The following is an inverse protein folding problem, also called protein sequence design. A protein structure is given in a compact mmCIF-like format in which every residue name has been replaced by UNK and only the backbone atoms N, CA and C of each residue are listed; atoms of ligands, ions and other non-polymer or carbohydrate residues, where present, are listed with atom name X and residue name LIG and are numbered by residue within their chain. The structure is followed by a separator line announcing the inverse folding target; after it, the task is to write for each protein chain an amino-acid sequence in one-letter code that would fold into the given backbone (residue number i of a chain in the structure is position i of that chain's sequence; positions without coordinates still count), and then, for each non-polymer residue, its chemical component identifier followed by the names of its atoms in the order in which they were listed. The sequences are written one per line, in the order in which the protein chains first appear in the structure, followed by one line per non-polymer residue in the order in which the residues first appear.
data_IF_951228753731
#
_entry.id   IF_951228753731
#
_cell.length_a   1.000
_cell.length_b   1.000
_cell.length_c   1.000
_cell.angle_alpha   90.00
_cell.angle_beta   90.00
_cell.angle_gamma   90.00
#
_symmetry.space_group_name_H-M   'P 1'
#
loop_
_entity.id
_entity.type
_entity.pdbx_description
1 polymer ?
#
# COMPACT_ATOMS: atom_id res chain seq x y z
N UNK A 1 11.42 -15.37 -16.41
CA UNK A 1 10.68 -14.72 -15.63
C UNK A 1 10.59 -13.27 -15.65
N UNK A 2 9.47 -12.90 -15.24
CA UNK A 2 9.57 -11.23 -15.03
C UNK A 2 9.86 -10.83 -14.22
N UNK A 3 10.54 -9.40 -14.33
CA UNK A 3 11.19 -8.90 -12.58
C UNK A 3 10.10 -8.89 -11.51
N UNK A 4 10.62 -9.00 -10.57
CA UNK A 4 9.68 -9.17 -9.27
C UNK A 4 9.58 -7.81 -8.39
N UNK A 5 8.80 -6.91 -8.24
CA UNK A 5 8.37 -5.84 -7.49
C UNK A 5 7.53 -5.99 -6.65
N UNK A 6 8.26 -5.77 -5.12
CA UNK A 6 7.65 -5.72 -3.84
C UNK A 6 7.07 -4.76 -3.50
N UNK A 7 5.65 -4.63 -3.39
CA UNK A 7 4.90 -3.26 -2.91
C UNK A 7 4.49 -3.55 -1.92
N UNK A 8 5.30 -3.09 -0.66
CA UNK A 8 4.56 -2.78 0.70
C UNK A 8 4.41 -1.61 1.04
N UNK A 9 2.92 -1.50 1.49
CA UNK A 9 1.73 -0.70 1.53
C UNK A 9 0.75 -0.82 3.14
N UNK A 10 0.15 0.37 3.42
CA UNK A 10 -1.28 0.07 4.25
C UNK A 10 -2.34 0.72 3.23
N UNK A 11 -3.19 0.25 3.56
CA UNK A 11 -4.73 1.18 3.00
C UNK A 11 -4.82 2.39 3.70
N UNK A 12 -3.97 2.97 4.68
CA UNK A 12 -4.12 4.53 5.49
C UNK A 12 -3.38 5.06 4.75
N UNK A 13 -2.92 4.95 3.94
CA UNK A 13 -1.88 5.89 3.00
C UNK A 13 -2.49 6.67 2.07
N UNK A 14 -2.31 7.67 2.28
CA UNK A 14 -3.13 8.64 0.55
C UNK A 14 -1.89 8.16 -0.47
N UNK A 15 -0.84 8.14 -0.03
CA UNK A 15 0.42 7.75 -1.03
C UNK A 15 0.48 6.86 -1.48
N UNK A 16 0.19 5.61 -0.69
CA UNK A 16 -0.52 4.46 -1.55
C UNK A 16 -1.77 4.70 -2.46
N UNK A 17 -2.77 5.41 -2.12
CA UNK A 17 -3.70 5.27 -2.89
C UNK A 17 -3.09 6.04 -4.21
N UNK A 18 -2.65 7.49 -3.66
CA UNK A 18 -2.02 8.05 -5.44
C UNK A 18 -1.10 7.11 -6.02
N UNK A 19 -0.87 6.44 -5.91
CA UNK A 19 -0.06 5.42 -6.36
C UNK A 19 -0.32 4.06 -7.08
N UNK A 20 -1.32 3.62 -6.39
CA UNK A 20 -1.15 1.95 -6.63
C UNK A 20 -1.87 2.00 -8.40
N UNK A 21 -2.52 2.65 -9.16
CA UNK A 21 -3.06 2.24 -10.36
C UNK A 21 -1.83 2.68 -10.99
N UNK A 22 -0.81 3.69 -10.59
CA UNK A 22 0.01 3.82 -11.62
C UNK A 22 1.59 3.23 -11.55
N UNK A 23 1.58 1.92 -10.33
CA UNK A 23 2.17 1.65 -10.16
C UNK A 23 1.88 0.11 -10.96
N UNK A 24 0.66 -0.33 -11.11
CA UNK A 24 -0.04 -1.57 -11.52
C UNK A 24 0.22 -1.38 -12.98
N UNK A 25 -0.12 -0.28 -13.51
CA UNK A 25 -0.06 -0.56 -15.54
C UNK A 25 1.33 0.33 -15.53
N UNK A 26 2.02 0.10 -14.81
CA UNK A 26 3.79 0.36 -15.04
C UNK A 26 4.28 -1.22 -14.86
N UNK A 27 4.27 -1.84 -14.21
CA UNK A 27 4.09 -3.34 -13.87
C UNK A 27 3.54 -4.06 -14.54
N UNK A 28 2.95 -3.77 -15.19
CA UNK A 28 2.03 -4.74 -16.28
C UNK A 28 2.86 -4.03 -17.75
N UNK A 29 3.10 -2.76 -17.98
CA UNK A 29 3.83 -2.24 -19.34
C UNK A 29 4.83 -3.23 -19.14
N UNK A 30 5.68 -3.55 -18.32
CA UNK A 30 7.25 -4.06 -18.21
C UNK A 30 7.09 -5.17 -18.13
N UNK A 31 6.05 -5.59 -18.14
CA UNK A 31 6.28 -7.65 -17.62
C UNK A 31 6.66 -7.65 -16.20
N UNK A 32 6.42 -6.96 -15.53
CA UNK A 32 6.98 -7.70 -13.97
C UNK A 32 5.66 -8.04 -13.15
N UNK A 33 6.12 -8.67 -12.39
CA UNK A 33 4.88 -9.38 -11.37
C UNK A 33 4.70 -8.31 -10.22
N UNK A 34 3.69 -7.60 -9.80
CA UNK A 34 3.56 -6.47 -8.70
C UNK A 34 3.53 -7.92 -7.00
N UNK A 35 4.05 -8.01 -6.43
CA UNK A 35 3.69 -8.25 -5.28
C UNK A 35 2.82 -7.87 -4.03
N UNK A 36 2.34 -8.23 -3.38
CA UNK A 36 1.53 -7.32 -2.70
C UNK A 36 2.17 -7.57 -0.95
N UNK A 37 2.68 -6.56 -0.61
CA UNK A 37 3.28 -6.86 0.99
C UNK A 37 2.46 -5.92 1.61
N UNK A 38 0.82 -6.24 2.09
CA UNK A 38 0.46 -4.97 3.16
C UNK A 38 1.39 -5.22 4.55
N UNK A 39 1.86 -4.16 5.12
CA UNK A 39 2.38 -3.68 6.53
C UNK A 39 1.80 -3.00 7.02
N UNK A 40 2.21 -3.35 8.71
CA UNK A 40 1.40 -2.50 9.56
C UNK A 40 2.50 -1.12 9.53
N UNK A 41 2.39 -0.42 9.36
CA UNK A 41 2.93 1.16 9.31
C UNK A 41 3.59 1.56 10.14
N UNK A 42 2.73 1.41 11.62
CA UNK A 42 3.23 1.75 12.92
C UNK A 42 4.71 0.81 13.13
N UNK A 43 4.63 -0.38 12.89
CA UNK A 43 5.79 -1.13 13.07
C UNK A 43 6.89 -0.59 12.20
N UNK A 44 6.51 -0.25 10.64
CA UNK A 44 7.59 0.53 10.07
C UNK A 44 8.27 1.86 10.85
N UNK A 45 6.80 2.38 11.25
CA UNK A 45 8.25 4.03 11.67
C UNK A 45 9.00 3.25 12.68
N UNK A 46 8.41 2.29 13.58
CA UNK A 46 9.11 1.90 15.02
C UNK A 46 10.69 1.57 14.50
N UNK A 47 10.84 1.11 13.28
CA UNK A 47 11.95 0.30 12.95
C UNK A 47 12.98 1.10 12.01
N UNK A 48 12.28 2.07 11.37
CA UNK A 48 12.51 3.27 10.37
C UNK A 48 13.42 4.84 11.34
N UNK A 49 13.02 5.19 12.78
CA UNK A 49 12.81 6.24 13.08
C UNK A 49 11.58 7.07 12.59
N UNK A 50 10.73 6.31 11.80
CA UNK A 50 9.92 7.66 11.07
C UNK A 50 8.68 7.85 12.17
N UNK A 51 8.04 9.09 12.11
CA UNK A 51 7.39 9.45 12.70
C UNK A 51 5.16 9.54 12.46
N UNK A 52 4.70 9.10 13.76
CA UNK A 52 3.15 9.10 13.03
C UNK A 52 2.68 10.69 13.00
N UNK A 53 1.93 10.60 11.47
CA UNK A 53 1.42 11.63 11.14
C UNK A 53 1.36 12.91 12.71
N UNK A 54 0.38 12.53 13.47
CA UNK A 54 -0.13 13.88 15.05
C UNK A 54 1.76 14.09 15.71
N UNK A 55 2.29 13.43 15.54
CA UNK A 55 3.65 13.58 15.91
C UNK A 55 4.90 14.46 15.03
N UNK A 56 4.13 14.52 14.04
CA UNK A 56 5.07 15.08 12.70
C UNK A 56 5.39 16.90 13.26
N UNK A 57 6.03 17.48 13.15
CA UNK A 57 6.17 19.31 13.39
C UNK A 57 4.99 19.07 12.39
N UNK A 58 4.32 20.66 12.86
CA UNK A 58 2.89 21.14 12.21
C UNK A 58 3.32 21.98 11.07
N UNK A 59 4.66 21.98 10.86
CA UNK A 59 4.97 22.33 9.10
C UNK A 59 5.10 21.54 8.54
N UNK A 60 5.32 20.22 8.70
CA UNK A 60 5.61 18.80 7.84
C UNK A 60 3.97 18.70 7.47
N UNK A 61 2.97 18.61 8.71
CA UNK A 61 2.23 18.42 8.68
C UNK A 61 0.93 19.38 7.08
N UNK A 62 0.87 20.61 7.62
CA UNK A 62 0.86 22.05 6.58
C UNK A 62 1.27 21.46 5.33
N UNK A 63 2.50 20.87 5.14
CA UNK A 63 3.31 20.82 4.10
C UNK A 63 2.69 19.52 3.18
N UNK A 64 2.37 18.10 3.87
CA UNK A 64 1.37 17.31 3.50
C UNK A 64 0.54 17.62 3.00
N UNK A 65 -0.60 18.32 3.37
CA UNK A 65 -2.18 19.29 2.57
C UNK A 65 -1.64 19.22 1.12
N UNK A 66 -0.37 20.18 0.86
CA UNK A 66 0.24 20.82 -0.48
C UNK A 66 0.70 19.52 -1.10
N UNK A 67 1.44 19.07 -0.96
CA UNK A 67 1.73 17.76 -1.82
C UNK A 67 0.02 16.55 -1.84
N UNK A 68 -0.66 16.41 -1.17
CA UNK A 68 -1.90 15.69 -1.41
C UNK A 68 -2.51 16.53 -2.48
N UNK A 69 -2.77 18.13 -3.04
CA UNK A 69 -3.42 18.82 -3.69
C UNK A 69 -2.86 18.55 -4.81
N UNK A 70 -1.56 19.09 -5.43
CA UNK A 70 -1.01 18.55 -6.15
C UNK A 70 -0.72 17.52 -6.64
N UNK A 71 -0.73 16.59 -5.92
CA UNK A 71 -0.02 14.94 -6.88
C UNK A 71 -2.31 14.03 -6.72
N UNK A 72 -2.95 14.69 -6.61
CA UNK A 72 -4.45 14.45 -6.14
C UNK A 72 -4.55 15.07 -8.69
N UNK A 73 -4.21 16.68 -8.65
CA UNK A 73 -4.41 17.15 -9.73
C UNK A 73 -3.56 16.50 -10.30
N UNK A 74 -2.36 16.19 -10.20
CA UNK A 74 -1.44 15.51 -11.16
C UNK A 74 -1.63 14.09 -11.85
N UNK A 75 -2.46 13.09 -10.60
CA UNK A 75 -3.20 11.90 -10.88
C UNK A 75 -4.26 11.85 -11.43
N UNK A 76 -5.08 12.79 -11.47
CA UNK A 76 -6.50 13.33 -11.93
C UNK A 76 -7.68 12.31 -11.15
N UNK A 77 -7.51 12.39 -9.98
CA UNK A 77 -8.08 10.92 -8.99
C UNK A 77 -8.90 12.53 -7.75
N UNK A 78 -10.12 11.81 -7.57
CA UNK A 78 -10.14 12.16 -5.86
C UNK A 78 -10.02 11.94 -5.35
N UNK A 79 -9.62 12.72 -4.24
CA UNK A 79 -9.21 12.63 -3.35
C UNK A 79 -9.53 13.54 -1.88
N UNK A 80 -10.34 12.85 -0.82
CA UNK A 80 -10.31 13.89 0.83
C UNK A 80 -9.23 13.99 1.48
N UNK A 81 -9.12 15.08 1.68
CA UNK A 81 -7.85 15.48 2.38
C UNK A 81 -7.81 15.47 4.22
N UNK A 82 -9.33 15.50 4.42
CA UNK A 82 -9.64 14.71 5.82
C UNK A 82 -10.92 14.10 5.91
N UNK A 83 -10.23 12.52 5.65
CA UNK A 83 -12.02 11.94 5.68
C UNK A 83 -12.17 11.42 7.15
N UNK A 84 -13.21 11.17 6.79
CA UNK A 84 -14.33 11.45 8.25
C UNK A 84 -13.67 10.47 9.26
N UNK A 85 -12.83 9.60 9.29
CA UNK A 85 -12.82 8.49 9.71
C UNK A 85 -11.31 8.33 9.96
N UNK A 86 -10.06 9.42 9.46
CA UNK A 86 -9.15 9.43 9.28
C UNK A 86 -8.40 9.50 10.73
N UNK A 87 -7.77 8.96 11.34
CA UNK A 87 -6.44 7.86 11.09
C UNK A 87 -7.27 6.93 11.88
N UNK A 88 -7.59 5.71 10.85
CA UNK A 88 -8.44 4.03 11.08
C UNK A 88 -7.70 2.98 10.93
N UNK A 89 -7.84 1.75 11.47
CA UNK A 89 -7.17 0.60 11.75
C UNK A 89 -7.34 -0.50 10.50
N UNK A 90 -6.21 0.16 9.71
CA UNK A 90 -6.61 -0.92 8.56
C UNK A 90 -6.39 -2.44 8.93
N UNK A 91 -5.73 -2.96 9.81
CA UNK A 91 -5.96 -4.30 10.12
C UNK A 91 -6.48 -5.75 9.38
N UNK A 92 -7.70 -5.22 9.25
CA UNK A 92 -8.73 -6.08 8.64
C UNK A 92 -8.77 -5.67 7.00
N UNK A 93 -8.40 -4.89 6.35
CA UNK A 93 -8.55 -4.93 4.99
C UNK A 93 -7.02 -5.12 4.65
N UNK A 94 -5.76 -4.68 5.34
CA UNK A 94 -4.15 -4.83 5.06
C UNK A 94 -4.68 -6.51 5.11
N UNK A 95 -4.76 -7.59 6.12
CA UNK A 95 -5.29 -8.93 6.30
C UNK A 95 -6.12 -9.52 4.87
N UNK A 96 -7.21 -8.78 4.76
CA UNK A 96 -7.83 -9.32 4.00
C UNK A 96 -6.99 -9.16 2.14
N UNK A 97 -6.45 -8.62 2.33
CA UNK A 97 -5.56 -8.26 1.11
C UNK A 97 -4.33 -9.74 0.94
N UNK A 98 -4.04 -9.54 2.18
CA UNK A 98 -2.99 -11.06 2.32
C UNK A 98 -4.09 -12.13 1.72
N UNK A 99 -4.83 -12.31 2.61
CA UNK A 99 -5.71 -13.64 2.17
C UNK A 99 -5.86 -14.26 0.81
N UNK A 100 -6.12 -12.63 0.12
CA UNK A 100 -6.50 -12.61 -1.20
C UNK A 100 -5.25 -12.51 -2.22
N UNK A 101 -4.05 -12.39 -1.42
CA UNK A 101 -2.72 -12.55 -2.49
C UNK A 101 -2.14 -14.12 -2.40
N UNK A 102 -3.14 -14.79 -1.11
CA UNK A 102 -2.25 -16.27 -0.86
C UNK A 102 -3.68 -17.20 -1.53
N UNK A 103 -4.99 -16.68 -2.16
CA UNK A 103 -5.57 -17.40 -3.35
C UNK A 103 -5.28 -16.89 -4.12
N UNK A 104 -4.80 -16.19 -5.11
CA UNK A 104 -4.62 -15.72 -5.92
C UNK A 104 -5.51 -14.65 -6.85
N UNK A 105 -6.67 -14.41 -5.73
CA UNK A 105 -7.48 -13.62 -5.52
C UNK A 105 -7.68 -11.93 -6.53
N UNK A 106 -8.41 -11.04 -6.60
CA UNK A 106 -8.46 -10.29 -6.95
C UNK A 106 -7.82 -8.71 -6.01
N UNK A 107 -6.69 -9.04 -5.61
CA UNK A 107 -5.97 -7.92 -4.69
C UNK A 107 -5.87 -7.09 -4.94
N UNK A 108 -5.39 -6.38 -6.09
CA UNK A 108 -5.19 -4.85 -6.72
C UNK A 108 -6.73 -4.09 -6.44
N UNK A 109 -7.47 -4.81 -7.30
CA UNK A 109 -8.77 -4.10 -7.26
C UNK A 109 -9.14 -4.00 -5.67
N UNK A 110 -9.51 -5.28 -5.11
CA UNK A 110 -9.77 -5.13 -3.55
C UNK A 110 -9.31 -3.86 -3.08
N UNK A 111 -8.01 -3.57 -2.83
CA UNK A 111 -7.19 -2.55 -2.33
C UNK A 111 -7.63 -1.51 -2.84
N UNK A 112 -7.67 -1.22 -4.14
CA UNK A 112 -8.46 -0.05 -5.04
C UNK A 112 -9.60 0.52 -4.05
N UNK A 113 -10.61 -1.01 -3.64
CA UNK A 113 -11.66 -0.93 -3.19
C UNK A 113 -11.65 -0.35 -1.99
N UNK A 114 -10.97 -0.46 -1.09
CA UNK A 114 -10.58 0.22 0.00
C UNK A 114 -9.91 1.21 0.42
N UNK A 115 -8.86 1.98 -0.62
CA UNK A 115 -8.19 3.05 -0.80
C UNK A 115 -9.36 4.06 -1.20
N UNK A 116 -10.36 3.62 -2.17
CA UNK A 116 -11.48 4.40 -2.53
C UNK A 116 -12.29 4.64 -1.21
N UNK A 117 -12.77 3.58 -0.38
CA UNK A 117 -13.26 3.47 0.56
C UNK A 117 -13.21 4.78 2.04
N UNK A 118 -11.73 4.95 2.19
CA UNK A 118 -11.11 5.79 2.55
C UNK A 118 -11.21 7.49 2.50
N UNK A 119 -10.45 6.98 0.99
CA UNK A 119 -9.71 8.92 0.38
C UNK A 119 -11.01 9.23 -0.09
N UNK A 120 -11.85 8.49 -0.16
CA UNK A 120 -13.00 9.00 -1.13
C UNK A 120 -14.79 9.47 -0.80
N UNK A 121 -15.04 7.89 -0.15
CA UNK A 121 -16.53 7.38 0.17
C UNK A 121 -16.71 7.88 1.83
N UNK A 122 -15.38 7.97 2.57
CA UNK A 122 -15.06 8.71 3.89
C UNK A 122 -15.65 7.67 4.88
N UNK A 123 -15.73 6.55 4.74
CA UNK A 123 -15.84 4.85 5.19
C UNK A 123 -14.87 4.34 5.82
N UNK A 124 -15.13 3.69 7.18
CA UNK A 124 -14.51 3.01 8.32
C UNK A 124 -13.77 1.92 7.41
N UNK A 125 -12.68 1.59 6.94
CA UNK A 125 -12.10 -0.20 7.09
C UNK A 125 -11.85 -0.32 8.04
N UNK A 126 -11.93 -0.48 8.96
CA UNK A 126 -11.60 -1.09 10.30
C UNK A 126 -12.91 -1.77 10.25
N UNK A 127 -14.12 -1.17 10.12
CA UNK A 127 -15.85 -1.82 10.16
C UNK A 127 -15.69 -2.90 9.05
N UNK A 128 -16.16 -3.98 9.41
CA UNK A 128 -16.52 -5.34 8.91
C UNK A 128 -17.25 -5.38 7.67
N UNK A 129 -18.30 -4.51 7.43
CA UNK A 129 -19.18 -4.22 6.67
C UNK A 129 -18.46 -3.74 5.31
N UNK A 130 -17.42 -2.63 5.30
CA UNK A 130 -17.26 -2.36 4.51
C UNK A 130 -16.04 -3.01 3.90
N UNK A 131 -15.32 -4.05 4.42
CA UNK A 131 -14.50 -4.75 3.95
C UNK A 131 -14.95 -5.53 3.22
N UNK A 132 -16.15 -6.14 3.95
CA UNK A 132 -17.59 -7.58 2.98
C UNK A 132 -17.47 -6.75 1.54
N UNK A 133 -18.11 -5.36 1.69
CA UNK A 133 -18.51 -4.52 0.30
C UNK A 133 -17.31 -4.90 -0.71
N UNK A 134 -16.48 -4.28 -0.10
CA UNK A 134 -15.25 -4.14 -1.06
C UNK A 134 -15.10 -5.36 -1.24
N UNK A 135 -15.21 -6.75 -0.87
CA UNK A 135 -15.45 -8.03 -1.25
C UNK A 135 -16.28 -8.55 -2.51
N UNK A 136 -17.13 -8.00 -1.98
CA UNK A 136 -18.25 -8.16 -2.62
C UNK A 136 -18.45 -7.43 -4.41
N UNK A 137 -17.70 -6.52 -4.21
CA UNK A 137 -17.84 -5.64 -5.24
C UNK A 137 -16.55 -6.37 -6.20
N UNK A 138 -15.63 -6.68 -5.84
CA UNK A 138 -14.25 -7.67 -6.79
C UNK A 138 -15.30 -9.12 -7.19
N UNK A 139 -16.33 -9.22 -6.50
CA UNK A 139 -16.35 -11.02 -7.25
C UNK A 139 -16.33 -11.93 -6.27
N UNK A 140 -15.79 -11.54 -5.09
CA UNK A 140 -15.38 -12.58 -3.76
C UNK A 140 -16.26 -12.73 -2.79
N UNK A 141 -16.60 -13.91 -2.71
CA UNK A 141 -17.55 -13.96 -1.65
C UNK A 141 -16.63 -13.58 0.06
N UNK A 142 -17.55 -12.65 0.82
CA UNK A 142 -16.92 -12.45 1.86
C UNK A 142 -16.02 -13.28 2.89
N UNK A 143 -17.26 -14.23 2.91
CA UNK A 143 -17.17 -15.25 4.27
C UNK A 143 -15.60 -16.17 3.50
N UNK A 144 -15.25 -16.65 2.11
CA UNK A 144 -14.05 -17.13 2.24
C UNK A 144 -12.75 -16.58 2.43
N UNK A 145 -12.45 -15.11 2.09
CA UNK A 145 -11.76 -14.12 3.02
C UNK A 145 -11.54 -13.88 4.55
N UNK A 146 -12.67 -13.32 5.09
CA UNK A 146 -13.02 -12.97 6.54
C UNK A 146 -12.51 -14.64 7.22
N UNK A 147 -13.19 -15.63 6.97
CA UNK A 147 -12.48 -16.70 7.61
C UNK A 147 -11.07 -17.37 7.86
N UNK A 148 -10.56 -16.68 6.98
CA UNK A 148 -8.49 -16.85 6.93
C UNK A 148 -8.15 -15.58 7.53
N UNK A 149 -8.79 -14.48 7.78
CA UNK A 149 -7.96 -13.25 8.33
C UNK A 149 -7.55 -13.75 9.70
N UNK A 150 -8.15 -13.84 10.73
CA UNK A 150 -7.75 -14.37 11.77
C UNK A 150 -6.78 -15.75 11.66
N UNK A 151 -6.57 -16.38 10.98
CA UNK A 151 -5.53 -17.62 10.64
C UNK A 151 -4.67 -17.05 10.97
N UNK A 152 -4.04 -18.50 11.23
CA UNK A 152 -1.94 -18.42 11.74
C UNK A 152 -1.45 -17.89 10.28
N UNK A 153 -1.92 -18.48 8.88
CA UNK A 153 -1.24 -18.31 8.12
C UNK A 153 -1.25 -16.57 7.85
N UNK A 154 -2.49 -16.12 7.45
CA UNK A 154 -2.09 -14.39 7.21
C UNK A 154 -1.95 -13.56 8.27
N UNK A 155 -1.39 -14.13 9.59
CA UNK A 155 -0.96 -13.36 10.80
C UNK A 155 0.22 -13.68 10.67
N UNK A 156 1.02 -15.09 10.16
CA UNK A 156 2.74 -15.17 10.02
C UNK A 156 3.47 -14.46 8.82
N UNK A 157 2.20 -14.55 7.87
CA UNK A 157 2.77 -13.79 6.15
C UNK A 157 2.74 -12.31 6.76
N UNK A 158 1.56 -11.65 7.62
CA UNK A 158 1.23 -10.08 7.94
C UNK A 158 3.07 -9.39 8.79
N UNK A 159 3.48 -10.94 9.74
CA UNK A 159 4.56 -10.49 9.92
C UNK A 159 5.91 -10.90 8.98
N UNK A 160 5.51 -11.52 8.31
CA UNK A 160 7.02 -11.69 6.98
C UNK A 160 6.63 -10.71 6.60
N UNK A 161 6.01 -9.87 6.43
CA UNK A 161 6.04 -8.55 5.47
C UNK A 161 6.39 -7.53 6.26
N UNK A 162 6.00 -7.56 7.52
CA UNK A 162 6.95 -6.43 8.28
C UNK A 162 8.15 -7.22 8.63
N UNK A 163 8.80 -7.81 8.26
CA UNK A 163 10.02 -8.80 8.47
C UNK A 163 11.19 -8.19 7.25
N UNK A 164 10.14 -8.26 6.34
CA UNK A 164 11.07 -8.24 5.05
C UNK A 164 11.17 -6.63 4.49
N UNK A 165 10.31 -5.59 5.20
CA UNK A 165 10.18 -4.29 5.00
C UNK A 165 10.85 -3.58 5.84
N UNK A 166 11.57 -4.24 7.42
CA UNK A 166 12.53 -3.79 7.77
C UNK A 166 14.11 -3.74 6.98
N UNK A 167 13.78 -5.39 6.58
CA UNK A 167 15.33 -5.65 5.76
C UNK A 167 15.73 -5.25 4.59
N UNK A 168 14.74 -4.90 4.06
CA UNK A 168 14.62 -3.92 2.25
C UNK A 168 15.04 -2.41 2.77
N UNK A 169 14.93 -2.21 4.02
CA UNK A 169 15.10 -0.62 4.15
C UNK A 169 13.90 0.36 4.23
N UNK A 170 12.62 -0.19 4.28
CA UNK A 170 11.61 0.55 3.89
C UNK A 170 11.03 1.10 5.23
N UNK A 171 10.74 2.49 4.70
CA UNK A 171 10.94 3.71 5.64
C UNK A 171 9.52 4.47 5.68
N UNK A 172 8.47 3.70 4.99
CA UNK A 172 7.07 4.55 5.02
C UNK A 172 6.28 3.83 3.97
N UNK A 173 5.20 4.11 3.57
CA UNK A 173 4.17 3.15 2.39
C UNK A 173 3.34 4.26 1.47
N UNK A 174 3.59 4.29 0.07
CA UNK A 174 3.92 3.06 -0.34
C UNK A 174 5.40 2.77 -0.42
N UNK A 175 6.11 2.11 -0.63
CA UNK A 175 7.59 1.50 -0.95
C UNK A 175 7.40 0.45 -1.84
N UNK A 176 7.98 0.55 -2.97
CA UNK A 176 8.13 -0.34 -4.08
C UNK A 176 10.04 -0.69 -4.40
N UNK A 177 9.98 -2.14 -4.03
CA UNK A 177 11.74 -3.10 -3.60
C UNK A 177 11.73 -3.82 -5.05
N UNK A 178 12.61 -2.87 -5.74
CA UNK A 178 12.96 -3.87 -6.77
C UNK A 178 14.63 -4.10 -7.11
N UNK A 179 14.92 -5.13 -7.02
CA UNK A 179 16.44 -6.06 -7.41
C UNK A 179 16.69 -5.63 -5.52
N UNK A 180 16.37 -5.81 -4.59
CA UNK A 180 17.15 -5.00 -3.34
C UNK A 180 17.07 -3.46 -3.40
N UNK A 181 16.65 -2.75 -4.27
CA UNK A 181 16.42 -1.36 -4.10
C UNK A 181 15.52 -0.97 -3.27
N UNK A 182 15.30 -0.24 -2.51
CA UNK A 182 13.76 0.67 -1.78
C UNK A 182 13.38 2.16 -2.86
N UNK A 183 11.95 2.09 -3.34
CA UNK A 183 11.69 3.39 -3.82
C UNK A 183 10.42 3.79 -3.09
N UNK A 184 10.80 4.35 -2.62
CA UNK A 184 9.91 5.09 -1.21
C UNK A 184 8.93 6.22 -1.37
N UNK A 185 7.67 5.63 -1.89
CA UNK A 185 6.38 7.03 -1.92
C UNK A 185 5.99 6.82 -3.93
N UNK A 186 4.87 7.52 -3.59
CA UNK A 186 4.39 7.26 -5.17
C UNK A 186 5.06 8.72 -6.31
N UNK A 187 5.83 9.00 -5.81
CA UNK A 187 6.99 10.19 -6.30
C UNK A 187 7.68 9.51 -7.03
N UNK A 188 8.49 8.26 -6.28
CA UNK A 188 9.61 7.89 -7.12
C UNK A 188 9.16 6.66 -8.14
N UNK A 189 7.96 6.63 -8.68
CA UNK A 189 7.28 5.56 -9.43
C UNK A 189 7.76 5.68 -10.73
N UNK A 190 8.36 7.09 -11.34
CA UNK A 190 8.94 7.06 -12.55
C UNK A 190 10.65 6.37 -12.35
N UNK A 191 11.27 6.48 -10.84
CA UNK A 191 12.53 6.26 -11.01
C UNK A 191 12.34 4.35 -11.03
N UNK A 192 11.53 4.36 -10.57
CA UNK A 192 11.43 2.45 -10.78
C UNK A 192 10.84 2.11 -12.26
N UNK A 193 10.56 3.11 -12.48
CA UNK A 193 10.09 2.98 -14.09
C UNK A 193 11.88 3.14 -14.84
N UNK A 194 12.43 3.96 -14.81
CA UNK A 194 13.54 3.64 -15.79
C UNK A 194 14.56 2.74 -14.73
N UNK A 195 14.52 2.32 -13.15
CA UNK A 195 15.05 0.94 -13.10
C UNK A 195 14.72 -0.16 -14.05
N UNK A 196 13.26 -0.34 -14.00
CA UNK A 196 12.84 -1.77 -14.98
C UNK A 196 13.70 -1.61 -16.11
N UNK A 197 13.69 -0.54 -17.00
CA UNK A 197 14.35 -0.32 -18.24
C UNK A 197 15.54 -0.71 -18.61
N UNK A 198 16.31 0.06 -17.30
CA UNK A 198 17.75 0.22 -17.97
C UNK A 198 18.24 -1.28 -17.75
N UNK A 199 16.96 -1.77 -16.69
CA UNK A 199 18.03 -3.28 -16.59
C UNK A 199 18.90 -3.55 -15.04
N UNK A 200 19.46 -2.49 -14.84
CA UNK A 200 20.55 -2.32 -13.97
C UNK A 200 20.69 -2.79 -12.70
N UNK A 201 21.64 -2.93 -12.06
CA UNK A 201 21.54 -3.58 -10.81
C UNK A 201 20.83 -2.48 -9.92
N UNK A 202 20.44 -2.72 -8.76
CA UNK A 202 19.85 -2.21 -7.67
C UNK A 202 21.06 -1.78 -6.81
N UNK A 203 20.28 0.17 -6.32
CA UNK A 203 21.58 0.88 -5.42
C UNK A 203 21.65 0.08 -3.90
N UNK A 204 22.80 0.52 -3.74
CA UNK A 204 22.74 0.20 -2.21
C UNK A 204 23.23 1.23 -1.50
N UNK A 205 22.48 1.22 -0.11
CA UNK A 205 23.49 2.12 0.97
C UNK A 205 24.77 1.71 0.93
N UNK A 206 25.94 2.88 1.12
CA UNK A 206 27.29 2.41 1.45
C UNK A 206 27.87 2.06 2.63
#
# INVERSE_FOLDING_TARGET
MGETIDYFYSHVSPWAYLGHDVVRVIAEKHGAVLRARPVDLSGVFDASGGLPLGKRHPARQAYRFIEMQRWRDKRDVPLSFEPKFFPTKPGLADRSAIALAQAEGPVWEFSAAMFKAIWVDDLDIAEEHVVRQGLADVGVHPDDVLSKVAGQDVSIQYQQNQKAAAEAGVIGSPCYVLRGEPFWGQDRIDLLEDALISGRPGYTSL
#
